data_IF_567025800404
#
_entry.id   IF_567025800404
#
_cell.length_a   1.000
_cell.length_b   1.000
_cell.length_c   1.000
_cell.angle_alpha   90.00
_cell.angle_beta   90.00
_cell.angle_gamma   90.00
#
_symmetry.space_group_name_H-M   'P 1'
#
loop_
_entity.id
_entity.type
_entity.pdbx_description
1 polymer ?
#
# COMPACT_ATOMS: atom_id res chain seq x y z
N UNK A 1 49.49 16.86 -29.15
CA UNK A 1 48.82 15.57 -28.06
C UNK A 1 47.98 16.41 -26.90
N UNK A 2 48.79 17.37 -26.54
CA UNK A 2 48.44 18.28 -25.24
C UNK A 2 47.21 18.90 -25.78
N UNK A 3 47.02 19.58 -26.44
CA UNK A 3 45.80 20.40 -27.64
C UNK A 3 44.47 19.49 -27.38
N UNK A 4 44.89 18.03 -28.02
CA UNK A 4 43.66 17.45 -28.17
C UNK A 4 43.26 16.95 -26.85
N UNK A 5 44.35 16.66 -25.73
CA UNK A 5 43.68 15.93 -24.41
C UNK A 5 42.83 17.33 -23.79
N UNK A 6 43.02 18.76 -24.37
CA UNK A 6 42.52 19.27 -23.24
C UNK A 6 40.99 19.63 -23.90
N UNK A 7 41.04 19.44 -25.04
CA UNK A 7 39.64 19.56 -26.21
C UNK A 7 38.69 18.31 -25.75
N UNK A 8 39.55 17.36 -25.59
CA UNK A 8 38.60 16.05 -25.21
C UNK A 8 37.90 16.29 -23.40
N UNK A 9 38.95 16.95 -22.68
CA UNK A 9 38.75 17.22 -21.85
C UNK A 9 37.33 18.24 -20.91
N UNK A 10 37.52 19.12 -22.53
CA UNK A 10 36.63 20.31 -22.54
C UNK A 10 35.11 19.38 -23.04
N UNK A 11 35.05 18.71 -23.26
CA UNK A 11 34.11 18.02 -24.65
C UNK A 11 33.27 16.79 -23.29
N UNK A 12 33.94 16.80 -22.55
CA UNK A 12 33.60 15.74 -21.22
C UNK A 12 32.95 16.42 -20.26
N UNK A 13 33.85 17.42 -19.76
CA UNK A 13 33.20 18.44 -18.41
C UNK A 13 31.49 18.81 -19.14
N UNK A 14 31.41 19.21 -20.56
CA UNK A 14 30.24 19.75 -21.01
C UNK A 14 28.84 18.56 -20.81
N UNK A 15 29.67 17.23 -21.20
CA UNK A 15 28.34 16.04 -21.52
C UNK A 15 28.01 15.41 -19.67
N UNK A 16 28.87 16.27 -18.88
CA UNK A 16 28.44 16.14 -17.23
C UNK A 16 27.88 17.10 -16.98
N UNK A 17 27.16 18.14 -17.54
CA UNK A 17 26.51 18.67 -17.12
C UNK A 17 24.86 19.37 -17.85
N UNK A 18 24.60 18.46 -18.70
CA UNK A 18 23.29 18.11 -19.28
C UNK A 18 22.84 16.87 -17.75
N UNK A 19 22.34 17.23 -16.93
CA UNK A 19 21.63 16.43 -15.56
C UNK A 19 20.86 15.87 -16.75
N UNK A 20 20.45 14.65 -16.16
CA UNK A 20 19.16 14.17 -16.62
C UNK A 20 18.03 14.60 -15.52
N UNK A 21 16.85 14.49 -17.14
CA UNK A 21 15.55 14.83 -17.36
C UNK A 21 14.51 14.99 -15.52
N UNK A 22 14.68 16.24 -15.09
CA UNK A 22 14.04 16.39 -14.35
C UNK A 22 12.30 16.17 -14.09
N UNK A 23 12.69 14.83 -13.96
CA UNK A 23 10.87 14.66 -13.94
C UNK A 23 10.17 14.64 -13.18
N UNK A 24 10.15 16.08 -12.45
CA UNK A 24 8.59 16.97 -11.76
C UNK A 24 7.86 16.98 -13.14
N UNK A 25 7.80 16.64 -14.21
CA UNK A 25 6.54 16.43 -14.44
C UNK A 25 5.65 15.20 -14.33
N UNK A 26 4.81 15.56 -12.99
CA UNK A 26 3.77 14.61 -12.27
C UNK A 26 3.26 15.84 -10.94
N UNK A 27 2.14 15.04 -10.53
CA UNK A 27 1.90 15.24 -8.91
C UNK A 27 2.75 14.43 -7.88
N UNK A 28 3.29 15.18 -7.21
CA UNK A 28 4.14 14.62 -6.30
C UNK A 28 3.49 14.18 -5.05
N UNK A 29 4.32 12.64 -4.69
CA UNK A 29 3.52 12.23 -3.60
C UNK A 29 3.92 13.29 -2.41
N UNK A 30 3.22 14.13 -1.80
CA UNK A 30 3.27 15.07 -0.87
C UNK A 30 2.97 13.96 1.42
N UNK A 31 2.11 12.91 0.82
CA UNK A 31 1.64 12.54 2.17
C UNK A 31 2.01 10.69 2.29
N UNK A 32 2.01 10.07 3.30
CA UNK A 32 1.37 9.00 3.19
C UNK A 32 0.64 8.33 4.77
N UNK A 33 -0.31 8.44 5.01
CA UNK A 33 -0.43 8.46 5.77
C UNK A 33 -1.91 7.02 5.97
N UNK A 34 -2.39 6.27 7.67
CA UNK A 34 -3.16 5.58 7.76
C UNK A 34 -4.54 5.81 6.89
N UNK A 35 -5.06 4.79 6.09
CA UNK A 35 -6.38 4.15 5.94
C UNK A 35 -7.25 3.30 6.60
N UNK A 36 -8.22 3.97 6.65
CA UNK A 36 -9.40 3.41 7.25
C UNK A 36 -10.18 1.95 6.78
N UNK A 37 -9.82 0.92 6.67
CA UNK A 37 -10.82 -0.21 6.57
C UNK A 37 -12.25 0.07 6.84
N UNK A 38 -13.03 0.62 5.21
CA UNK A 38 -14.07 0.59 6.24
C UNK A 38 -15.48 -0.77 6.21
N UNK A 39 -15.03 -1.49 5.23
CA UNK A 39 -15.80 -3.21 4.79
C UNK A 39 -14.58 -4.00 4.57
N UNK A 40 -14.95 -5.82 4.64
CA UNK A 40 -14.55 -6.29 4.38
C UNK A 40 -15.23 -7.96 3.82
N UNK A 41 -14.22 -7.80 2.82
CA UNK A 41 -15.78 -9.40 1.89
C UNK A 41 -14.23 -9.96 2.23
N UNK A 42 -14.68 -11.47 3.07
CA UNK A 42 -13.92 -12.98 2.25
C UNK A 42 -14.54 -14.06 1.66
N UNK A 43 -13.76 -14.44 0.26
CA UNK A 43 -15.17 -14.93 -0.32
C UNK A 43 -15.59 -16.56 0.37
N UNK A 44 -14.90 -17.14 1.53
CA UNK A 44 -15.39 -18.50 1.99
C UNK A 44 -14.75 -18.51 3.32
N UNK A 45 -15.41 -18.59 4.71
CA UNK A 45 -14.90 -18.95 5.83
C UNK A 45 -13.92 -19.84 6.10
N UNK A 46 -14.20 -20.95 5.49
CA UNK A 46 -13.22 -22.65 5.52
C UNK A 46 -12.40 -21.98 4.28
N UNK A 47 -11.22 -23.23 3.97
CA UNK A 47 -10.79 -23.03 2.62
C UNK A 47 -9.31 -24.29 2.86
N UNK A 48 -9.25 -25.14 1.54
CA UNK A 48 -7.96 -26.17 1.85
C UNK A 48 -6.91 -25.41 2.05
N UNK A 49 -5.87 -25.79 2.80
CA UNK A 49 -4.40 -25.62 3.35
C UNK A 49 -3.97 -25.33 1.81
N UNK A 50 -2.89 -24.36 1.38
CA UNK A 50 -1.89 -24.26 0.04
C UNK A 50 -2.80 -23.53 -0.89
N UNK A 51 -4.41 -23.45 -0.52
CA UNK A 51 -5.37 -22.82 -1.56
C UNK A 51 -5.09 -21.35 -1.07
N UNK A 52 -5.27 -20.66 -2.09
CA UNK A 52 -5.35 -18.80 -2.39
C UNK A 52 -7.17 -18.56 -2.52
N UNK A 53 -7.33 -17.59 -1.70
CA UNK A 53 -8.31 -17.39 -1.44
C UNK A 53 -8.18 -15.54 -1.41
N UNK A 54 -9.03 -14.48 -2.47
CA UNK A 54 -8.52 -13.02 -2.31
C UNK A 54 -9.30 -12.56 -0.98
N UNK A 55 -9.30 -11.89 -0.35
CA UNK A 55 -9.82 -11.09 0.72
C UNK A 55 -10.10 -9.30 0.47
N UNK A 56 -10.98 -9.31 -0.02
CA UNK A 56 -11.09 -7.57 -0.34
C UNK A 56 -11.40 -6.55 0.37
N UNK A 57 -11.08 -5.64 0.84
CA UNK A 57 -10.97 -4.42 1.75
C UNK A 57 -11.93 -3.35 0.95
N UNK A 58 -12.66 -2.33 1.77
CA UNK A 58 -13.22 -1.46 1.11
C UNK A 58 -12.78 0.18 2.17
N UNK A 59 -12.22 0.91 1.35
CA UNK A 59 -11.97 2.30 2.06
C UNK A 59 -12.30 3.26 0.90
N UNK A 60 -12.86 4.44 1.82
CA UNK A 60 -13.02 6.04 1.40
C UNK A 60 -11.85 6.77 1.15
N UNK A 61 -11.82 7.37 0.48
CA UNK A 61 -10.74 8.10 -0.05
C UNK A 61 -11.12 8.96 -1.46
N UNK A 62 -10.45 10.38 -1.46
CA UNK A 62 -10.74 11.09 -2.44
C UNK A 62 -10.62 10.99 -3.73
N UNK A 63 -10.78 10.83 -4.75
CA UNK A 63 -10.45 10.52 -6.45
C UNK A 63 -9.42 11.85 -6.56
N UNK A 64 -8.31 11.55 -7.60
CA UNK A 64 -7.52 12.22 -8.31
C UNK A 64 -6.34 12.85 -7.52
N UNK A 65 -6.68 12.86 -6.21
CA UNK A 65 -5.25 12.57 -5.23
C UNK A 65 -4.62 11.95 -4.51
N UNK A 66 -5.54 10.79 -4.09
CA UNK A 66 -5.58 9.98 -3.34
C UNK A 66 -5.66 8.69 -3.82
N UNK A 67 -4.71 7.64 -3.47
CA UNK A 67 -4.45 6.36 -4.05
C UNK A 67 -4.13 5.26 -2.65
N UNK A 68 -4.46 4.10 -2.85
CA UNK A 68 -3.99 2.64 -1.93
C UNK A 68 -2.30 2.98 -2.06
N UNK A 69 -1.55 2.86 -0.77
CA UNK A 69 -0.78 2.89 -1.27
C UNK A 69 0.20 1.58 -0.89
N UNK A 70 -0.51 0.63 0.31
CA UNK A 70 0.08 -0.58 0.47
C UNK A 70 -0.82 -0.59 2.28
N UNK A 71 -0.67 -2.42 2.27
CA UNK A 71 -0.91 -2.55 3.77
C UNK A 71 0.44 -2.99 4.35
N UNK A 72 0.01 -2.53 5.68
CA UNK A 72 0.84 -3.31 6.45
C UNK A 72 0.28 -4.82 7.17
N UNK A 73 0.86 -5.76 6.98
CA UNK A 73 0.14 -6.90 7.03
C UNK A 73 1.26 -8.33 8.36
N UNK A 74 0.63 -7.75 9.50
CA UNK A 74 1.89 -8.14 10.84
C UNK A 74 0.92 -9.46 10.91
N UNK A 75 2.04 -10.03 11.21
CA UNK A 75 1.68 -11.66 12.02
C UNK A 75 2.00 -11.40 13.39
N UNK A 76 1.13 -11.29 13.96
CA UNK A 76 1.28 -10.79 15.86
C UNK A 76 1.14 -12.28 16.60
N UNK A 77 1.21 -13.41 15.55
CA UNK A 77 0.87 -14.91 16.20
C UNK A 77 1.10 -15.85 15.51
N UNK A 78 0.90 -17.20 15.52
CA UNK A 78 0.49 -17.97 14.38
C UNK A 78 -0.50 -18.44 13.73
N UNK A 79 -1.41 -17.68 13.91
CA UNK A 79 -2.98 -17.40 13.65
C UNK A 79 -3.57 -16.36 13.39
N UNK A 80 -2.70 -15.31 14.02
CA UNK A 80 -3.52 -14.04 13.71
C UNK A 80 -2.96 -12.66 13.20
N UNK A 81 -3.70 -12.28 12.37
CA UNK A 81 -2.86 -11.10 11.62
C UNK A 81 -3.84 -9.84 11.57
N UNK A 82 -2.92 -9.08 11.87
CA UNK A 82 -3.29 -7.56 11.93
C UNK A 82 -2.85 -6.87 10.68
N UNK A 83 -3.88 -5.69 9.87
CA UNK A 83 -3.65 -5.78 8.68
C UNK A 83 -3.86 -4.25 8.66
N UNK A 84 -3.54 -3.25 8.74
CA UNK A 84 -3.61 -1.91 8.26
C UNK A 84 -3.52 -1.04 6.85
N UNK A 85 -3.94 -0.64 6.49
CA UNK A 85 -3.84 0.02 4.83
C UNK A 85 -3.60 1.38 4.98
N UNK A 86 -3.01 1.95 4.10
CA UNK A 86 -2.24 3.41 4.07
C UNK A 86 -2.73 3.85 2.72
N UNK A 87 -2.61 4.92 2.08
CA UNK A 87 -2.59 5.66 1.29
C UNK A 87 -2.22 6.80 1.52
N UNK A 88 -1.35 7.53 -0.01
CA UNK A 88 -0.66 8.82 -0.63
C UNK A 88 -1.80 9.23 -0.88
N UNK A 89 -1.09 10.78 -0.77
CA UNK A 89 -1.49 11.75 -0.96
C UNK A 89 -0.99 12.25 -1.89
N UNK A 90 -1.25 13.21 -3.32
CA UNK A 90 -0.50 13.83 -4.21
C UNK A 90 -0.10 15.10 -4.00
N UNK A 91 0.30 16.20 -4.35
CA UNK A 91 -0.47 17.49 -4.81
C UNK A 91 -1.46 18.12 -6.01
N UNK A 92 -1.96 16.56 -6.55
CA UNK A 92 -3.04 17.09 -7.30
C UNK A 92 -4.47 17.81 -6.75
N UNK A 93 -5.29 18.25 -7.43
CA UNK A 93 -6.11 18.68 -7.04
C UNK A 93 -7.01 16.96 -6.31
N UNK A 94 -7.69 17.20 -5.48
CA UNK A 94 -8.78 16.41 -4.79
C UNK A 94 -10.17 16.30 -5.33
N UNK A 95 -10.76 14.90 -5.96
CA UNK A 95 -12.27 15.30 -6.27
C UNK A 95 -13.00 14.61 -5.11
N UNK A 96 -14.09 13.83 -5.56
CA UNK A 96 -15.23 13.10 -4.85
C UNK A 96 -14.77 12.23 -3.88
N UNK A 97 -15.10 11.87 -2.77
CA UNK A 97 -14.92 10.72 -2.01
C UNK A 97 -15.29 9.31 -2.34
N UNK A 98 -14.53 8.70 -2.83
CA UNK A 98 -15.59 7.53 -3.31
C UNK A 98 -14.54 5.97 -2.73
N UNK A 99 -15.78 5.18 -2.58
CA UNK A 99 -15.27 3.69 -1.77
C UNK A 99 -14.63 2.94 -2.76
N UNK A 100 -13.20 2.66 -2.81
CA UNK A 100 -12.47 1.50 -3.32
C UNK A 100 -12.00 0.66 -2.96
N UNK A 101 -11.91 -0.45 -3.93
CA UNK A 101 -11.36 -1.87 -2.95
C UNK A 101 -10.14 -1.96 -3.28
N UNK A 102 -9.44 -2.38 -2.63
CA UNK A 102 -8.10 -3.09 -2.42
C UNK A 102 -8.16 -4.58 -1.84
N UNK A 103 -7.23 -5.25 -2.43
CA UNK A 103 -7.20 -6.78 -1.61
C UNK A 103 -5.72 -7.43 -1.35
N UNK A 104 -5.80 -8.60 -0.73
CA UNK A 104 -4.62 -9.56 -0.22
C UNK A 104 -5.12 -10.91 -0.45
N UNK A 105 -3.70 -11.46 -1.18
CA UNK A 105 -4.05 -12.91 -1.66
C UNK A 105 -3.72 -13.46 -0.27
N UNK A 106 -4.84 -14.24 0.31
CA UNK A 106 -4.25 -15.02 1.69
C UNK A 106 -3.99 -17.09 0.97
N UNK A 107 -3.10 -16.97 1.06
CA UNK A 107 -2.48 -18.95 0.82
C UNK A 107 -1.63 -19.39 2.28
N UNK A 108 -2.46 -19.83 2.97
CA UNK A 108 -1.78 -20.41 4.65
C UNK A 108 -1.39 -21.54 3.83
N UNK A 109 0.09 -21.78 4.82
CA UNK A 109 0.87 -23.01 4.81
C UNK A 109 0.73 -23.70 5.99
N UNK A 110 -0.16 -23.58 7.10
CA UNK A 110 -0.88 -24.74 7.90
C UNK A 110 -1.90 -24.57 8.54
N UNK A 111 -3.00 -25.81 8.48
CA UNK A 111 -4.26 -25.80 8.86
C UNK A 111 -4.20 -24.61 10.12
N UNK A 112 -5.69 -24.68 10.68
CA UNK A 112 -6.05 -23.89 12.07
C UNK A 112 -7.10 -22.60 11.65
N UNK A 113 -7.06 -21.84 12.48
CA UNK A 113 -8.30 -21.14 12.33
C UNK A 113 -7.41 -19.32 12.54
N UNK A 114 -7.76 -18.69 11.30
CA UNK A 114 -6.91 -17.58 11.64
C UNK A 114 -8.14 -16.42 11.43
N UNK A 115 -7.55 -15.86 12.20
CA UNK A 115 -8.33 -14.25 12.65
C UNK A 115 -7.51 -13.32 11.92
N UNK A 116 -8.49 -12.51 11.29
CA UNK A 116 -7.86 -11.18 11.04
C UNK A 116 -8.34 -9.80 11.69
N UNK A 117 -7.64 -8.89 11.88
CA UNK A 117 -7.88 -7.95 12.32
C UNK A 117 -7.53 -6.95 11.79
N UNK A 118 -8.67 -6.13 10.81
CA UNK A 118 -8.58 -4.73 10.20
C UNK A 118 -8.48 -3.39 10.38
N UNK A 119 -7.82 -2.51 10.48
CA UNK A 119 -7.84 -1.71 11.26
C UNK A 119 -9.02 -0.33 11.10
N UNK A 120 -9.75 -0.49 11.63
CA UNK A 120 -11.05 0.54 11.46
C UNK A 120 -10.85 2.01 11.69
N UNK A 121 -9.80 2.25 12.31
CA UNK A 121 -9.65 3.85 13.02
C UNK A 121 -9.41 3.88 14.58
N UNK A 122 -9.46 4.65 15.03
CA UNK A 122 -9.06 5.19 16.35
C UNK A 122 -10.71 5.29 17.00
N UNK A 123 -10.77 5.27 18.57
CA UNK A 123 -11.82 5.49 18.76
C UNK A 123 -11.85 7.06 19.93
N UNK A 124 -12.37 8.36 20.42
CA UNK A 124 -12.36 9.15 21.53
C UNK A 124 -11.19 9.33 22.37
N UNK A 125 -11.02 7.88 22.96
CA UNK A 125 -9.39 7.72 23.64
C UNK A 125 -8.62 6.90 22.86
N UNK A 126 -8.52 7.35 21.76
CA UNK A 126 -7.08 6.94 21.31
C UNK A 126 -6.86 5.57 20.58
N UNK A 127 -7.84 4.55 21.10
CA UNK A 127 -8.01 3.32 21.02
C UNK A 127 -8.09 2.96 19.77
N UNK A 128 -7.38 1.69 19.43
CA UNK A 128 -7.64 1.25 17.61
C UNK A 128 -8.68 0.44 18.19
N UNK A 129 -9.66 0.55 16.83
CA UNK A 129 -11.18 0.04 16.57
C UNK A 129 -10.33 -1.16 15.24
N UNK A 130 -10.96 -2.22 15.44
CA UNK A 130 -10.83 -3.38 14.51
C UNK A 130 -12.16 -4.15 13.96
N UNK A 131 -11.65 -4.14 12.79
CA UNK A 131 -13.26 -5.61 11.98
C UNK A 131 -12.15 -6.81 12.12
N UNK A 132 -13.15 -7.49 12.70
CA UNK A 132 -12.46 -8.98 13.23
C UNK A 132 -13.34 -9.96 12.11
N UNK A 133 -12.63 -11.03 11.58
CA UNK A 133 -12.67 -11.90 10.59
C UNK A 133 -11.87 -13.14 10.70
N UNK A 134 -12.49 -14.29 10.76
CA UNK A 134 -11.92 -15.96 11.19
C UNK A 134 -12.06 -16.51 9.68
N UNK A 135 -10.77 -17.44 9.44
CA UNK A 135 -11.20 -18.17 8.24
C UNK A 135 -10.83 -19.32 8.42
N UNK A 136 -11.23 -20.61 8.67
CA UNK A 136 -10.78 -21.90 8.98
C UNK A 136 -10.27 -22.43 7.78
N UNK A 137 -9.13 -23.07 8.19
CA UNK A 137 -8.38 -24.00 7.54
C UNK A 137 -7.77 -25.29 7.83
N UNK A 138 -8.18 -25.90 6.43
CA UNK A 138 -8.56 -27.54 6.84
C UNK A 138 -7.31 -28.03 5.99
#
# INVERSE_FOLDING_TARGET
MEKLYRFAVLIFSVFMLSSCNDRFEGDEITNIEQLKIDSVTIPQDTMDVYSTQTIKTYSNYSANCEGFYGYDYLHTNQFEREVTSYKFKTSATCGEVLTKASQINFRPQQTGTFTFKFWNGTNASGENIWIEKSVVVE
#
